data_IF_087290724947
#
_entry.id   IF_087290724947
#
_cell.length_a   1.000
_cell.length_b   1.000
_cell.length_c   1.000
_cell.angle_alpha   90.00
_cell.angle_beta   90.00
_cell.angle_gamma   90.00
#
_symmetry.space_group_name_H-M   'P 1'
#
loop_
_entity.id
_entity.type
_entity.pdbx_description
1 polymer ?
#
# COMPACT_ATOMS: atom_id res chain seq x y z
N UNK A 1 -12.82 -11.02 11.75
CA UNK A 1 -11.74 -11.60 10.83
C UNK A 1 -11.84 -11.03 9.42
N UNK A 2 -10.58 -9.79 10.20
CA UNK A 2 -10.16 -8.77 9.39
C UNK A 2 -8.36 -8.51 8.69
N UNK A 3 -7.78 -9.39 9.79
CA UNK A 3 -6.79 -9.50 9.77
C UNK A 3 -5.91 -10.14 8.30
N UNK A 4 -6.48 -11.10 7.65
CA UNK A 4 -5.66 -12.09 7.04
C UNK A 4 -5.71 -10.99 5.50
N UNK A 5 -6.28 -10.59 5.18
CA UNK A 5 -6.55 -9.88 3.80
C UNK A 5 -5.20 -8.56 4.14
N UNK A 6 -5.63 -7.92 5.42
CA UNK A 6 -4.74 -6.78 5.31
C UNK A 6 -3.36 -7.19 5.64
N UNK A 7 -2.76 -8.02 6.29
CA UNK A 7 -1.68 -8.97 6.00
C UNK A 7 -1.06 -9.13 4.95
N UNK A 8 -1.98 -9.84 4.01
CA UNK A 8 -1.12 -10.16 2.68
C UNK A 8 -1.10 -8.89 2.20
N UNK A 9 -1.82 -7.86 1.88
CA UNK A 9 -1.57 -6.65 1.39
C UNK A 9 -0.57 -6.20 1.96
N UNK A 10 0.02 -5.99 3.03
CA UNK A 10 0.77 -5.67 3.49
C UNK A 10 2.17 -6.41 2.94
N UNK A 11 2.17 -7.83 2.94
CA UNK A 11 3.53 -8.58 2.39
C UNK A 11 3.43 -8.05 0.68
N UNK A 12 2.60 -8.17 0.51
CA UNK A 12 2.64 -7.79 -0.82
C UNK A 12 3.20 -6.49 -1.49
N UNK A 13 2.91 -5.12 -0.57
CA UNK A 13 3.84 -3.78 -0.71
C UNK A 13 4.67 -4.11 -0.87
N UNK A 14 5.15 -4.51 0.68
CA UNK A 14 6.54 -5.43 0.89
C UNK A 14 7.43 -5.81 -0.35
N UNK A 15 7.12 -6.70 -0.75
CA UNK A 15 7.11 -8.11 -1.48
C UNK A 15 7.48 -6.62 -3.07
N UNK A 16 6.60 -6.23 -3.85
CA UNK A 16 6.80 -5.36 -4.59
C UNK A 16 8.40 -4.59 -4.34
N UNK A 17 7.94 -3.49 -3.09
CA UNK A 17 9.64 -2.97 -3.15
C UNK A 17 10.77 -2.93 -2.76
N UNK A 18 10.91 -4.91 -2.62
CA UNK A 18 12.17 -5.09 -2.58
C UNK A 18 12.65 -6.05 -3.76
N UNK A 19 11.73 -6.15 -4.57
CA UNK A 19 11.76 -6.83 -5.88
C UNK A 19 11.27 -6.28 -7.17
N UNK A 20 12.19 -5.96 -8.19
CA UNK A 20 12.49 -4.66 -8.91
C UNK A 20 12.43 -5.80 -10.24
N UNK A 21 12.06 -5.20 -11.22
CA UNK A 21 10.44 -4.51 -11.42
C UNK A 21 9.47 -4.59 -11.43
N UNK A 22 8.52 -3.82 -10.36
CA UNK A 22 7.32 -4.25 -10.03
C UNK A 22 6.53 -3.19 -10.48
N UNK A 23 4.80 -3.52 -11.18
CA UNK A 23 3.81 -2.94 -11.82
C UNK A 23 3.33 -2.26 -10.49
N UNK A 24 2.60 -1.30 -11.27
CA UNK A 24 1.49 -0.20 -10.06
C UNK A 24 1.00 -1.38 -9.25
N UNK A 25 0.86 -1.00 -8.05
CA UNK A 25 -0.25 -1.70 -7.63
C UNK A 25 -1.29 -0.66 -7.49
N UNK A 26 -3.09 -1.24 -7.87
CA UNK A 26 -4.23 -0.79 -7.55
C UNK A 26 -5.10 -1.98 -6.64
N UNK A 27 -5.64 -1.16 -5.72
CA UNK A 27 -6.63 -1.40 -4.90
C UNK A 27 -8.09 -0.85 -4.89
N UNK A 28 -9.08 -2.15 -4.73
CA UNK A 28 -9.88 -1.59 -4.96
C UNK A 28 -10.98 -2.37 -4.22
N UNK A 29 -11.75 -1.19 -3.47
CA UNK A 29 -12.48 -1.86 -1.75
C UNK A 29 -13.75 -1.98 -1.89
N UNK A 30 -14.23 -3.17 -1.61
CA UNK A 30 -15.50 -3.51 -2.17
C UNK A 30 -16.63 -3.28 -0.77
N UNK A 31 -15.83 -3.45 -0.13
CA UNK A 31 -16.43 -3.70 1.91
C UNK A 31 -17.44 -2.65 2.46
N UNK A 32 -18.73 -2.81 3.00
CA UNK A 32 -19.54 -1.72 3.38
C UNK A 32 -18.98 -0.46 4.18
N UNK A 33 -19.54 0.51 4.41
CA UNK A 33 -18.76 2.01 5.47
C UNK A 33 -18.51 1.39 6.56
N UNK A 34 -17.72 1.70 6.90
CA UNK A 34 -17.32 1.08 8.47
C UNK A 34 -16.46 0.17 8.59
N UNK A 35 -15.88 -0.31 7.69
CA UNK A 35 -15.29 -1.82 7.70
C UNK A 35 -13.61 -1.36 7.54
N UNK A 36 -13.28 0.23 7.79
CA UNK A 36 -11.84 0.23 7.62
C UNK A 36 -10.88 0.01 6.83
N UNK A 37 -11.96 0.33 5.39
CA UNK A 37 -11.30 0.66 4.55
C UNK A 37 -10.03 1.81 4.12
N UNK A 38 -10.56 3.05 4.96
CA UNK A 38 -9.11 4.33 5.18
C UNK A 38 -7.92 4.05 5.71
N UNK A 39 -8.65 3.05 6.60
CA UNK A 39 -7.63 2.74 7.89
C UNK A 39 -6.28 1.79 6.38
N UNK A 40 -6.76 1.05 6.01
CA UNK A 40 -6.20 0.05 4.73
C UNK A 40 -5.17 0.98 3.85
N UNK A 41 -5.79 2.45 3.74
CA UNK A 41 -5.23 2.67 2.58
C UNK A 41 -4.39 3.51 2.99
N UNK A 42 -4.61 4.30 3.72
CA UNK A 42 -3.26 5.15 4.96
C UNK A 42 -1.95 3.75 5.23
N UNK A 43 -2.55 2.79 5.62
CA UNK A 43 -1.56 1.84 5.91
C UNK A 43 -0.63 1.52 4.53
N UNK A 44 -1.54 1.48 3.37
CA UNK A 44 -0.47 1.21 1.93
C UNK A 44 0.31 2.32 1.86
N UNK A 45 -0.04 3.11 1.27
CA UNK A 45 0.66 4.52 1.55
C UNK A 45 2.04 4.98 2.13
N UNK A 46 1.83 4.87 3.61
CA UNK A 46 2.63 4.98 4.50
C UNK A 46 3.69 3.84 4.15
N UNK A 47 3.49 2.35 3.84
CA UNK A 47 4.35 1.36 3.39
C UNK A 47 4.98 1.80 2.59
N UNK A 48 4.53 2.42 1.31
CA UNK A 48 5.17 2.90 -0.26
C UNK A 48 5.82 3.62 0.25
N UNK A 49 5.18 5.04 0.80
CA UNK A 49 6.25 5.95 1.01
C UNK A 49 7.41 5.65 1.66
N UNK A 50 7.83 5.06 3.14
CA UNK A 50 8.40 4.58 3.65
C UNK A 50 9.34 3.75 3.12
N UNK A 51 9.08 3.23 1.52
CA UNK A 51 10.25 2.45 0.71
C UNK A 51 10.84 2.68 0.21
N UNK A 52 10.23 4.00 -0.48
CA UNK A 52 10.39 4.68 -1.93
C UNK A 52 10.92 5.65 -1.66
N UNK A 53 11.32 6.17 -0.04
CA UNK A 53 12.27 7.52 0.15
C UNK A 53 13.77 7.00 0.87
N UNK A 54 13.73 5.73 0.93
CA UNK A 54 15.19 5.45 0.85
C UNK A 54 16.25 6.14 -0.11
N UNK A 55 16.15 7.04 -1.23
CA UNK A 55 17.51 7.29 -1.90
C UNK A 55 16.61 8.29 -2.85
N UNK A 56 16.04 9.34 -2.05
CA UNK A 56 16.66 11.34 -2.41
C UNK A 56 15.38 10.78 -3.41
N UNK A 57 14.92 10.02 -4.23
CA UNK A 57 13.42 10.37 -5.04
C UNK A 57 12.51 10.83 -4.62
N UNK A 58 12.53 12.17 -4.34
CA UNK A 58 10.85 12.69 -4.10
C UNK A 58 10.59 12.62 -5.15
N UNK A 59 10.52 11.97 -6.26
CA UNK A 59 9.35 12.52 -7.60
C UNK A 59 8.57 11.49 -7.15
N UNK A 60 7.75 10.16 -6.44
CA UNK A 60 6.71 9.84 -6.26
C UNK A 60 6.21 9.42 -5.00
N UNK A 61 5.57 10.44 -4.58
CA UNK A 61 4.42 9.80 -3.03
C UNK A 61 3.22 9.11 -3.80
N UNK A 62 2.79 7.82 -2.82
CA UNK A 62 1.85 7.70 -2.86
C UNK A 62 0.01 8.33 -3.10
N UNK A 63 -0.19 8.93 -3.50
CA UNK A 63 -1.40 9.86 -2.69
C UNK A 63 -2.47 9.45 -3.53
N UNK A 64 -3.67 10.27 -2.48
CA UNK A 64 -5.00 9.99 -3.47
C UNK A 64 -5.59 11.12 -4.18
N UNK A 65 -6.58 10.65 -5.50
CA UNK A 65 -6.69 11.57 -6.36
C UNK A 65 -8.41 11.54 -6.04
#
# INVERSE_FOLDING_TARGET
MTNAEQRELVREIIHRQTTQPAPPLRLFFTRPAGCGKTFVQQLAMDLYNRYSNTGNNTAYNAFVI
#
